data_IF_641454712717
#
_entry.id   IF_641454712717
#
_cell.length_a   1.000
_cell.length_b   1.000
_cell.length_c   1.000
_cell.angle_alpha   90.00
_cell.angle_beta   90.00
_cell.angle_gamma   90.00
#
_symmetry.space_group_name_H-M   'P 1'
#
loop_
_entity.id
_entity.type
_entity.pdbx_description
1 polymer ?
#
# COMPACT_ATOMS: atom_id res chain seq x y z
N UNK A 1 13.54 -6.19 26.76
CA UNK A 1 12.83 -5.44 27.44
C UNK A 1 12.11 -4.35 27.12
N UNK A 2 13.34 -3.24 27.65
CA UNK A 2 13.73 -1.52 27.22
C UNK A 2 13.36 -1.27 25.65
N UNK A 3 13.71 -2.00 24.73
CA UNK A 3 13.73 -1.47 23.75
C UNK A 3 12.11 -1.81 23.10
N UNK A 4 11.80 -3.25 23.19
CA UNK A 4 9.82 -3.07 23.27
C UNK A 4 8.97 -2.25 23.55
N UNK A 5 9.45 -1.95 24.85
CA UNK A 5 8.55 -1.28 25.68
C UNK A 5 8.52 0.44 25.09
N UNK A 6 9.55 0.52 24.80
CA UNK A 6 10.29 2.37 23.56
C UNK A 6 9.39 1.72 22.43
N UNK A 7 9.63 0.99 21.44
CA UNK A 7 8.49 0.79 20.35
C UNK A 7 6.96 0.55 20.62
N UNK A 8 6.79 -0.07 21.64
CA UNK A 8 5.11 -0.20 22.17
C UNK A 8 4.75 1.63 22.59
N UNK A 9 5.43 2.43 23.04
CA UNK A 9 4.77 3.46 23.84
C UNK A 9 4.68 4.08 22.52
N UNK A 10 5.95 4.26 21.76
CA UNK A 10 5.88 5.23 20.47
C UNK A 10 4.91 4.79 19.73
N UNK A 11 4.39 3.64 19.58
CA UNK A 11 2.97 3.10 18.46
C UNK A 11 2.10 4.00 19.34
N UNK A 12 1.73 3.47 20.55
CA UNK A 12 0.37 4.25 21.82
C UNK A 12 0.40 5.51 21.51
N UNK A 13 1.33 6.34 21.91
CA UNK A 13 1.30 7.90 21.95
C UNK A 13 1.55 8.39 20.18
N UNK A 14 2.14 7.68 19.06
CA UNK A 14 1.85 8.17 17.62
C UNK A 14 0.04 7.58 17.44
N UNK A 15 -0.69 6.57 18.00
CA UNK A 15 -2.14 6.79 17.69
C UNK A 15 -2.95 7.09 18.91
N UNK A 16 -2.66 7.76 19.92
CA UNK A 16 -3.12 8.72 20.96
C UNK A 16 -3.43 10.01 20.40
N UNK A 17 -2.16 10.47 19.60
CA UNK A 17 -2.14 11.82 19.14
C UNK A 17 -2.29 11.39 18.29
N UNK A 18 -2.86 10.54 17.23
CA UNK A 18 -3.68 10.61 16.09
C UNK A 18 -5.30 10.62 16.29
N UNK A 19 -5.52 10.06 17.65
CA UNK A 19 -6.69 10.21 18.17
C UNK A 19 -7.35 11.47 18.80
N UNK A 20 -6.02 11.72 19.94
CA UNK A 20 -6.65 13.54 20.02
C UNK A 20 -6.65 14.28 18.57
N UNK A 21 -5.91 14.28 18.02
CA UNK A 21 -6.27 15.29 16.96
C UNK A 21 -7.47 15.23 16.24
N UNK A 22 -8.19 13.86 16.21
CA UNK A 22 -8.99 13.42 15.84
C UNK A 22 -10.46 14.23 16.59
N UNK A 23 -10.49 14.24 17.91
CA UNK A 23 -11.52 14.90 18.71
C UNK A 23 -11.37 16.46 18.66
N UNK A 24 -10.08 17.49 17.96
CA UNK A 24 -9.85 18.44 18.46
C UNK A 24 -10.00 19.31 16.83
N UNK A 25 -9.82 18.51 15.66
CA UNK A 25 -9.30 19.12 14.06
C UNK A 25 -10.19 18.00 13.24
N UNK A 26 -11.23 17.91 12.98
CA UNK A 26 -11.77 16.65 12.24
C UNK A 26 -11.30 16.73 11.01
N UNK A 27 -11.52 18.14 10.23
CA UNK A 27 -10.67 17.83 8.86
C UNK A 27 -9.16 17.54 8.71
N UNK A 28 -8.53 18.29 9.80
CA UNK A 28 -6.83 18.22 9.41
C UNK A 28 -6.60 16.25 9.88
N UNK A 29 -7.44 15.74 10.62
CA UNK A 29 -6.85 14.39 10.96
C UNK A 29 -7.43 13.64 9.60
N UNK A 30 -8.20 13.88 9.37
CA UNK A 30 -9.16 12.99 7.88
C UNK A 30 -7.99 13.56 6.72
N UNK A 31 -7.36 14.82 6.83
CA UNK A 31 -6.08 14.97 5.83
C UNK A 31 -4.89 13.97 5.82
N UNK A 32 -4.66 13.85 7.05
CA UNK A 32 -3.86 13.17 7.80
C UNK A 32 -3.96 11.63 7.75
N UNK A 33 -5.15 11.00 7.53
CA UNK A 33 -5.50 9.55 7.56
C UNK A 33 -5.75 9.11 6.15
N UNK A 34 -5.44 10.40 5.47
CA UNK A 34 -5.84 10.05 3.70
C UNK A 34 -4.48 9.79 2.63
N UNK A 35 -3.14 10.70 3.54
CA UNK A 35 -2.17 11.07 3.00
C UNK A 35 -1.09 9.89 2.86
N UNK A 36 -0.69 9.21 3.80
CA UNK A 36 -0.03 8.14 3.24
C UNK A 36 -0.14 6.60 3.85
N UNK A 37 -0.71 5.64 3.88
CA UNK A 37 -0.09 4.01 4.03
C UNK A 37 0.84 3.82 4.06
N UNK A 38 1.60 2.62 4.62
CA UNK A 38 2.73 2.01 4.52
C UNK A 38 2.76 0.16 4.90
N UNK A 39 2.28 -0.36 3.87
CA UNK A 39 2.69 -2.01 4.61
C UNK A 39 3.45 -2.49 3.78
N UNK A 40 4.02 -3.79 4.61
CA UNK A 40 5.00 -4.37 4.15
C UNK A 40 3.75 -5.90 4.02
N UNK A 41 2.85 -6.16 4.69
CA UNK A 41 1.87 -7.07 4.37
C UNK A 41 2.14 -8.04 3.30
N UNK A 42 2.34 -7.40 2.18
CA UNK A 42 2.39 -8.33 0.81
C UNK A 42 3.53 -8.92 0.25
N UNK A 43 4.36 -8.79 1.50
CA UNK A 43 5.53 -9.69 1.17
C UNK A 43 6.66 -8.32 0.25
N UNK A 44 5.87 -7.04 -0.08
CA UNK A 44 7.19 -6.22 -0.52
C UNK A 44 6.35 -4.31 0.55
N UNK A 45 7.17 -3.76 0.44
CA UNK A 45 6.91 -2.03 0.67
C UNK A 45 6.05 -1.86 0.04
N UNK A 46 4.90 -1.51 0.71
CA UNK A 46 4.01 -0.61 -0.14
C UNK A 46 3.62 0.91 -0.06
N UNK A 47 3.60 1.74 -0.42
CA UNK A 47 3.15 3.37 0.64
C UNK A 47 2.23 3.91 -0.72
N UNK A 48 1.33 4.52 0.06
CA UNK A 48 -0.35 4.90 -0.56
C UNK A 48 -0.17 6.43 0.12
N UNK A 49 -0.29 7.13 -1.33
CA UNK A 49 -0.25 8.23 -1.07
C UNK A 49 -1.88 8.86 -1.68
N UNK A 50 -2.75 8.99 -0.66
CA UNK A 50 -4.30 9.54 -0.48
C UNK A 50 -4.70 10.45 -1.53
N UNK A 51 -3.63 11.79 -1.28
CA UNK A 51 -4.38 13.21 -2.09
C UNK A 51 -3.92 13.15 -3.44
N UNK A 52 -3.32 11.77 -4.53
CA UNK A 52 -2.38 11.38 -5.90
C UNK A 52 -3.47 10.37 -5.74
N UNK A 53 -3.96 9.67 -4.99
CA UNK A 53 -4.17 7.94 -5.27
C UNK A 53 -3.15 6.87 -6.00
N UNK A 54 -2.02 7.94 -5.51
CA UNK A 54 -1.00 7.06 -6.05
C UNK A 54 -0.24 5.54 -5.16
N UNK A 55 -0.43 4.24 -5.26
CA UNK A 55 0.23 3.44 -4.93
C UNK A 55 1.52 2.87 -5.39
N UNK A 56 3.06 3.13 -4.28
CA UNK A 56 3.84 3.10 -4.74
C UNK A 56 4.65 1.67 -4.35
N UNK A 57 5.23 0.47 -4.98
CA UNK A 57 5.61 -0.64 -4.63
C UNK A 57 7.08 -0.48 -4.53
N UNK A 58 7.85 -1.05 -3.54
CA UNK A 58 8.98 -0.40 -3.49
C UNK A 58 10.00 -2.07 -3.21
N UNK A 59 11.16 -2.34 -3.50
CA UNK A 59 11.55 -3.04 -2.15
C UNK A 59 11.84 -3.00 -0.77
N UNK A 60 11.98 -4.02 0.60
CA UNK A 60 11.84 -3.58 1.59
C UNK A 60 13.16 -4.99 1.88
N UNK A 61 12.86 -5.97 2.64
CA UNK A 61 13.21 -7.49 2.83
C UNK A 61 13.10 -7.95 1.42
N UNK A 62 11.96 -8.55 0.47
CA UNK A 62 11.56 -8.91 -0.16
C UNK A 62 11.77 -8.34 -1.33
N UNK A 63 12.20 -8.77 -2.64
CA UNK A 63 11.84 -7.95 -4.24
C UNK A 63 10.66 -8.95 -4.71
N UNK A 64 10.01 -9.65 -4.09
CA UNK A 64 8.28 -10.36 -5.33
C UNK A 64 7.16 -9.79 -3.89
N UNK A 65 6.23 -9.74 -4.45
CA UNK A 65 4.76 -9.64 -3.74
C UNK A 65 4.45 -10.75 -3.88
N UNK A 66 3.26 -11.22 -2.46
CA UNK A 66 3.32 -12.16 -2.25
C UNK A 66 1.42 -12.61 -3.46
N UNK A 67 1.08 -14.06 -3.28
CA UNK A 67 0.44 -14.43 -4.11
C UNK A 67 -1.17 -14.09 -3.39
N UNK A 68 -1.74 -13.29 -3.92
CA UNK A 68 -3.32 -13.35 -3.10
C UNK A 68 -4.36 -14.61 -3.35
N UNK A 69 -5.32 -14.79 -2.80
CA UNK A 69 -6.22 -15.62 -3.31
C UNK A 69 -7.91 -14.18 -3.74
N UNK A 70 -8.52 -15.05 -4.40
CA UNK A 70 -9.64 -14.79 -4.66
C UNK A 70 -10.44 -13.82 -3.33
N UNK A 71 -10.45 -14.25 -2.36
CA UNK A 71 -11.10 -13.68 -1.14
C UNK A 71 -10.36 -12.58 -0.26
N UNK A 72 -9.25 -12.96 -0.59
CA UNK A 72 -7.87 -12.78 0.18
C UNK A 72 -7.84 -10.86 0.64
N UNK A 73 -8.15 -10.41 1.65
CA UNK A 73 -7.68 -9.00 2.13
C UNK A 73 -6.64 -8.28 1.59
N UNK A 74 -6.35 -7.67 0.52
CA UNK A 74 -4.80 -6.89 0.03
C UNK A 74 -4.92 -5.84 0.50
N UNK A 75 -3.93 -4.82 0.97
CA UNK A 75 -3.27 -4.16 2.50
C UNK A 75 -4.18 -2.40 1.92
N UNK A 76 -4.41 -2.93 0.32
CA UNK A 76 -4.67 -1.54 -0.28
C UNK A 76 -5.87 -1.29 -0.74
N UNK A 77 -6.95 -2.60 -0.06
CA UNK A 77 -8.31 -3.13 -0.43
C UNK A 77 -9.37 -1.57 -0.33
N UNK A 78 -9.03 -0.75 0.35
CA UNK A 78 -10.14 0.27 0.90
C UNK A 78 -9.44 1.58 0.60
N UNK A 79 -8.37 1.35 -0.55
CA UNK A 79 -7.68 2.63 -1.23
C UNK A 79 -8.42 2.83 -2.36
N UNK A 80 -8.59 4.33 -2.78
CA UNK A 80 -8.74 4.57 -4.22
C UNK A 80 -7.70 4.61 -5.01
N UNK A 81 -6.87 3.58 -4.88
CA UNK A 81 -5.80 3.62 -6.33
C UNK A 81 -6.37 3.96 -7.74
N UNK A 82 -5.47 4.97 -8.11
CA UNK A 82 -5.64 5.13 -9.70
C UNK A 82 -4.13 5.17 -10.25
N UNK A 83 -3.03 5.22 -9.61
CA UNK A 83 -1.78 4.84 -10.46
C UNK A 83 -1.25 3.74 -9.55
N UNK A 84 -0.74 3.09 -10.41
CA UNK A 84 0.40 2.47 -9.55
C UNK A 84 1.78 2.02 -10.03
N UNK A 85 2.53 2.47 -9.13
CA UNK A 85 4.23 2.70 -9.25
C UNK A 85 5.08 1.71 -8.63
N UNK A 86 5.77 0.68 -9.65
CA UNK A 86 6.67 -0.37 -9.58
C UNK A 86 8.23 0.25 -9.64
N UNK A 87 8.86 0.67 -8.34
CA UNK A 87 10.34 0.63 -8.63
C UNK A 87 10.88 -0.33 -8.56
N UNK A 88 12.42 -0.04 -9.47
CA UNK A 88 13.44 -0.99 -9.34
C UNK A 88 13.48 -1.72 -8.58
N UNK A 89 14.25 -3.13 -9.06
CA UNK A 89 14.37 -4.06 -7.80
C UNK A 89 13.15 -4.78 -7.85
N UNK A 90 11.97 -4.85 -7.91
CA UNK A 90 10.42 -5.64 -7.52
C UNK A 90 10.75 -6.70 -8.83
N UNK A 91 10.71 -7.48 -8.59
CA UNK A 91 10.62 -8.92 -9.44
C UNK A 91 9.26 -9.29 -9.88
N UNK A 92 8.22 -9.28 -8.89
CA UNK A 92 6.85 -9.87 -9.25
C UNK A 92 6.27 -9.28 -8.57
N UNK A 93 4.91 -9.14 -9.46
CA UNK A 93 3.25 -8.86 -8.70
C UNK A 93 2.74 -10.06 -8.92
N UNK A 94 2.11 -10.12 -7.61
CA UNK A 94 1.38 -11.31 -6.90
C UNK A 94 -0.17 -11.85 -7.90
N UNK A 95 -0.37 -12.78 -7.73
CA UNK A 95 -1.67 -12.92 -8.11
C UNK A 95 -2.41 -12.41 -7.61
N UNK A 96 -3.43 -11.73 -8.30
CA UNK A 96 -4.98 -10.88 -7.94
C UNK A 96 -4.26 -9.83 -7.51
N UNK A 97 -3.05 -9.25 -7.27
CA UNK A 97 -2.74 -7.61 -6.51
C UNK A 97 -3.80 -6.82 -6.75
N UNK A 98 -4.03 -6.90 -7.81
CA UNK A 98 -4.84 -5.49 -8.34
C UNK A 98 -6.46 -6.33 -9.03
N UNK A 99 -7.03 -6.92 -8.68
CA UNK A 99 -7.81 -7.49 -9.01
C UNK A 99 -9.28 -6.52 -8.53
N UNK A 100 -9.93 -6.22 -9.06
CA UNK A 100 -10.83 -5.46 -8.61
C UNK A 100 -10.52 -3.51 -8.45
N UNK A 101 -9.82 -3.22 -8.59
CA UNK A 101 -9.19 -1.98 -8.30
C UNK A 101 -9.86 -1.00 -9.57
N UNK A 102 -11.66 -0.91 -9.72
CA UNK A 102 -12.26 -0.64 -10.64
C UNK A 102 -11.48 1.01 -11.54
N UNK A 103 -10.67 1.85 -9.96
CA UNK A 103 -10.44 2.68 -10.50
C UNK A 103 -8.62 3.18 -10.79
N UNK A 104 -8.55 1.99 -11.00
CA UNK A 104 -6.70 2.01 -11.74
C UNK A 104 -6.80 2.41 -12.80
N UNK A 105 -6.00 3.70 -13.60
CA UNK A 105 -6.15 4.22 -14.94
C UNK A 105 -4.63 4.13 -15.39
N UNK A 106 -3.51 3.44 -14.70
CA UNK A 106 -2.11 3.22 -14.65
C UNK A 106 -1.33 3.01 -13.81
N UNK A 107 -0.95 1.59 -14.53
CA UNK A 107 0.98 0.91 -14.20
C UNK A 107 2.10 1.79 -14.78
N UNK A 108 3.20 2.31 -13.79
CA UNK A 108 4.55 2.38 -14.19
C UNK A 108 5.26 1.72 -13.44
N UNK A 109 6.04 1.08 -14.61
CA UNK A 109 7.35 0.05 -13.85
C UNK A 109 8.40 0.80 -14.54
N UNK A 110 9.43 1.31 -13.54
CA UNK A 110 10.30 1.85 -13.17
C UNK A 110 11.92 0.36 -13.03
N UNK A 111 12.67 0.74 -14.00
CA UNK A 111 13.48 -0.14 -14.06
C UNK A 111 13.34 -0.96 -14.98
N UNK A 112 14.92 -2.03 -15.46
CA UNK A 112 14.96 -2.92 -16.72
C UNK A 112 15.26 -3.64 -16.18
N UNK A 113 14.45 -4.42 -14.95
CA UNK A 113 14.98 -5.59 -14.83
C UNK A 113 13.33 -6.03 -14.81
N UNK A 114 13.91 -7.68 -15.24
CA UNK A 114 12.67 -8.69 -15.51
C UNK A 114 11.75 -8.74 -14.41
N UNK A 115 10.42 -8.18 -14.44
CA UNK A 115 9.19 -8.27 -13.75
C UNK A 115 8.26 -9.11 -13.99
N UNK A 116 7.91 -10.63 -13.47
CA UNK A 116 6.62 -11.52 -13.86
C UNK A 116 5.26 -10.70 -13.22
N UNK A 117 4.71 -10.53 -13.82
CA UNK A 117 2.88 -10.34 -13.40
C UNK A 117 2.08 -11.54 -13.11
N UNK A 118 1.83 -12.00 -12.27
CA UNK A 118 1.12 -12.74 -11.76
C UNK A 118 -0.32 -13.39 -12.64
N UNK A 119 -1.11 -14.73 -12.05
CA UNK A 119 -2.37 -14.68 -12.22
C UNK A 119 -3.66 -13.49 -11.93
N UNK A 120 -4.10 -13.42 -12.69
CA UNK A 120 -5.27 -11.91 -12.62
C UNK A 120 -5.02 -10.69 -11.87
N UNK A 121 -3.64 -10.63 -12.15
CA UNK A 121 -2.84 -9.24 -11.36
C UNK A 121 -4.20 -7.92 -11.14
N UNK A 122 -4.54 -8.17 -12.27
CA UNK A 122 -5.17 -6.52 -12.70
C UNK A 122 -6.39 -7.12 -13.08
N UNK A 123 -7.02 -8.49 -13.14
CA UNK A 123 -8.15 -8.96 -13.34
C UNK A 123 -9.31 -7.55 -12.95
N UNK A 124 -10.27 -7.40 -13.73
CA UNK A 124 -11.32 -6.02 -13.13
C UNK A 124 -10.67 -4.68 -13.31
N UNK A 125 -9.52 -4.03 -13.32
CA UNK A 125 -9.11 -3.03 -13.82
C UNK A 125 -9.92 -2.10 -15.07
N UNK A 126 -11.19 -1.96 -14.72
CA UNK A 126 -11.96 -1.46 -16.15
C UNK A 126 -11.29 -0.38 -16.26
N UNK A 127 -10.80 1.00 -15.29
CA UNK A 127 -10.11 2.55 -15.94
C UNK A 127 -8.76 1.80 -16.23
N UNK A 128 -8.01 0.68 -16.78
CA UNK A 128 -6.50 0.48 -16.63
C UNK A 128 -6.54 0.31 -18.78
#
# INVERSE_FOLDING_TARGET
MKKELKRRIITVIVGAVIMCMVSLVPEMVQAYASTNAVSEDAGIRAEYNGDSGVLTLDVSTNKAMIDFGLEDKKPWTNFNVIKVVVKPGVTHIGNNAFSGCTNLESVVIEGDEPLTIGRRAFYGCTSL
#
